data_IF_800447983503
#
_entry.id   IF_800447983503
#
_cell.length_a   1.000
_cell.length_b   1.000
_cell.length_c   1.000
_cell.angle_alpha   90.00
_cell.angle_beta   90.00
_cell.angle_gamma   90.00
#
_symmetry.space_group_name_H-M   'P 1'
#
loop_
_entity.id
_entity.type
_entity.pdbx_description
1 polymer ?
#
# COMPACT_ATOMS: atom_id res chain seq x y z
N UNK A 1 60.12 -60.95 13.44
CA UNK A 1 60.09 -59.62 13.23
C UNK A 1 58.37 -59.87 12.87
N UNK A 2 57.86 -58.94 14.13
CA UNK A 2 56.19 -58.80 14.05
C UNK A 2 56.24 -57.32 13.44
N UNK A 3 55.56 -57.20 12.44
CA UNK A 3 55.26 -55.48 12.20
C UNK A 3 53.70 -55.60 12.85
N UNK A 4 53.24 -55.01 14.09
CA UNK A 4 52.06 -54.23 14.41
C UNK A 4 51.62 -53.15 13.41
N UNK A 5 50.85 -53.53 12.62
CA UNK A 5 49.57 -52.32 11.97
C UNK A 5 48.95 -51.61 12.73
N UNK A 6 49.40 -50.71 13.22
CA UNK A 6 48.37 -49.95 13.70
C UNK A 6 47.23 -49.65 13.50
N UNK A 7 45.92 -49.91 13.58
CA UNK A 7 44.65 -49.83 13.35
C UNK A 7 44.31 -48.27 13.44
N UNK A 8 44.07 -47.26 12.73
CA UNK A 8 43.67 -46.06 12.60
C UNK A 8 42.24 -46.01 13.53
N UNK A 9 42.67 -45.04 14.64
CA UNK A 9 41.51 -44.88 15.66
C UNK A 9 40.12 -44.23 14.81
N UNK A 10 39.17 -44.88 15.15
CA UNK A 10 37.97 -44.32 15.05
C UNK A 10 37.86 -43.01 16.07
N UNK A 11 37.34 -41.88 14.85
CA UNK A 11 37.20 -40.41 15.14
C UNK A 11 36.20 -40.46 16.57
N UNK A 12 36.36 -39.92 17.65
CA UNK A 12 35.33 -40.25 18.66
C UNK A 12 34.13 -38.83 18.55
N UNK A 13 33.25 -39.51 18.87
CA UNK A 13 31.39 -39.09 18.66
C UNK A 13 31.80 -37.71 18.21
N UNK A 14 32.48 -37.12 19.27
CA UNK A 14 32.83 -35.04 19.72
C UNK A 14 33.38 -35.09 18.25
N UNK A 15 34.34 -35.64 17.94
CA UNK A 15 35.32 -34.63 17.33
C UNK A 15 34.43 -35.04 15.23
N UNK A 16 33.64 -36.30 15.12
CA UNK A 16 32.83 -36.15 13.98
C UNK A 16 31.52 -35.16 14.18
N UNK A 17 31.17 -34.76 15.82
CA UNK A 17 30.04 -33.65 15.66
C UNK A 17 30.41 -32.57 15.46
N UNK A 18 31.97 -31.94 15.62
CA UNK A 18 32.15 -30.81 15.43
C UNK A 18 32.47 -30.46 13.76
N UNK A 19 33.27 -31.92 12.92
CA UNK A 19 33.33 -31.56 11.92
C UNK A 19 32.18 -31.52 10.62
N UNK A 20 30.85 -31.95 10.98
CA UNK A 20 29.86 -31.89 10.49
C UNK A 20 29.40 -30.92 10.66
N UNK A 21 29.35 -30.42 12.18
CA UNK A 21 28.76 -28.99 12.27
C UNK A 21 29.83 -27.87 11.33
N UNK A 22 31.24 -27.97 11.20
CA UNK A 22 32.20 -27.41 10.63
C UNK A 22 31.58 -27.24 8.95
N UNK A 23 31.71 -28.78 8.28
CA UNK A 23 31.28 -28.77 7.21
C UNK A 23 29.95 -27.81 6.81
N UNK A 24 28.84 -28.32 7.51
CA UNK A 24 27.68 -27.39 7.43
C UNK A 24 27.56 -25.99 7.50
N UNK A 25 28.45 -25.57 8.49
CA UNK A 25 28.70 -24.17 8.65
C UNK A 25 29.04 -23.81 7.26
N UNK A 26 30.35 -24.26 6.89
CA UNK A 26 31.14 -23.94 5.59
C UNK A 26 29.95 -24.08 4.49
N UNK A 27 29.13 -24.94 4.19
CA UNK A 27 28.12 -25.22 2.88
C UNK A 27 26.77 -23.92 3.15
N UNK A 28 26.57 -23.54 4.41
CA UNK A 28 25.95 -22.78 4.81
C UNK A 28 26.44 -21.11 4.09
N UNK A 29 27.68 -21.13 4.70
CA UNK A 29 28.56 -19.88 4.45
C UNK A 29 28.90 -19.67 2.69
N UNK A 30 29.08 -20.79 1.96
CA UNK A 30 29.32 -20.82 0.57
C UNK A 30 28.08 -19.80 -0.29
N UNK A 31 26.94 -21.17 0.38
CA UNK A 31 25.35 -20.35 -0.05
C UNK A 31 24.97 -19.58 0.18
N UNK A 32 25.12 -18.51 1.51
CA UNK A 32 24.88 -17.39 1.77
C UNK A 32 26.17 -16.56 0.63
N UNK A 33 27.31 -16.40 0.51
CA UNK A 33 28.18 -15.89 -0.14
C UNK A 33 27.64 -15.94 -1.98
N UNK A 34 27.13 -16.77 -1.99
CA UNK A 34 27.16 -16.92 -3.89
C UNK A 34 25.21 -16.07 -4.06
N UNK A 35 24.28 -16.21 -2.84
CA UNK A 35 22.98 -15.55 -2.92
C UNK A 35 23.56 -14.20 -2.47
N UNK A 36 24.27 -13.69 -1.92
CA UNK A 36 24.97 -12.29 -1.16
C UNK A 36 24.67 -11.34 -2.15
N UNK A 37 25.31 -11.36 -3.32
CA UNK A 37 25.28 -10.34 -3.95
C UNK A 37 23.96 -10.03 -4.67
N UNK A 38 23.12 -11.17 -5.25
CA UNK A 38 21.60 -10.93 -5.69
C UNK A 38 21.16 -10.45 -4.49
N UNK A 39 21.55 -10.46 -3.17
CA UNK A 39 20.41 -10.64 -2.00
C UNK A 39 20.56 -8.96 -1.27
N UNK A 40 21.98 -8.36 -1.60
CA UNK A 40 22.88 -7.50 -1.34
C UNK A 40 21.87 -5.89 -2.30
N UNK A 41 21.75 -6.64 -3.88
CA UNK A 41 21.26 -5.86 -4.69
C UNK A 41 19.56 -5.64 -4.32
N UNK A 42 19.15 -6.57 -4.44
CA UNK A 42 17.75 -6.08 -3.43
C UNK A 42 17.33 -5.32 -2.42
N UNK A 43 18.25 -5.62 -1.62
CA UNK A 43 17.77 -5.16 -0.28
C UNK A 43 18.19 -3.14 -0.23
N UNK A 44 19.25 -3.23 -1.46
CA UNK A 44 19.97 -1.88 -1.93
C UNK A 44 18.78 -0.89 -2.89
N UNK A 45 18.26 -1.44 -3.96
CA UNK A 45 17.64 -1.42 -4.63
C UNK A 45 15.97 -1.46 -4.43
N UNK A 46 15.37 -2.32 -3.22
CA UNK A 46 14.30 -2.39 -3.09
C UNK A 46 13.79 -1.52 -1.55
N UNK A 47 14.91 -2.42 -0.66
CA UNK A 47 14.65 -2.38 0.49
C UNK A 47 14.67 -1.27 1.42
N UNK A 48 15.72 -0.44 0.68
CA UNK A 48 16.18 0.82 1.25
C UNK A 48 15.57 2.09 0.77
N UNK A 49 15.05 1.91 -0.57
CA UNK A 49 14.25 3.19 -1.45
C UNK A 49 13.42 3.16 -0.66
N UNK A 50 11.91 1.86 -0.07
CA UNK A 50 11.13 1.65 0.26
C UNK A 50 11.01 1.77 1.47
N UNK A 51 11.94 1.93 2.48
CA UNK A 51 12.15 2.26 3.77
C UNK A 51 12.33 3.82 4.07
N UNK A 52 13.10 4.51 2.94
CA UNK A 52 13.30 5.35 3.09
C UNK A 52 12.12 6.23 2.60
N UNK A 53 11.49 6.23 1.88
CA UNK A 53 9.99 6.79 1.28
C UNK A 53 9.06 6.58 2.77
N UNK A 54 8.88 5.41 3.51
CA UNK A 54 8.03 4.89 4.51
C UNK A 54 8.55 5.97 5.91
N UNK A 55 9.41 6.80 5.89
CA UNK A 55 9.66 7.84 6.81
C UNK A 55 9.41 9.23 6.18
N UNK A 56 9.16 8.96 4.75
CA UNK A 56 8.21 10.34 4.67
C UNK A 56 6.79 10.45 5.11
N UNK A 57 6.31 9.59 5.74
CA UNK A 57 5.17 9.02 6.40
C UNK A 57 5.07 9.84 7.53
N UNK A 58 5.96 10.37 8.20
CA UNK A 58 6.28 10.36 9.89
C UNK A 58 7.25 11.75 10.19
N UNK A 59 7.67 11.91 8.58
CA UNK A 59 8.89 13.68 8.26
C UNK A 59 7.27 14.69 8.58
N UNK A 60 8.09 15.83 8.92
CA UNK A 60 7.34 16.63 8.69
C UNK A 60 8.55 18.01 8.91
N UNK A 61 9.38 18.17 8.05
CA UNK A 61 10.40 19.20 8.36
C UNK A 61 9.91 20.55 7.96
N UNK A 62 8.94 20.87 7.30
CA UNK A 62 8.60 21.71 7.01
C UNK A 62 8.30 23.32 7.77
N UNK A 63 7.61 23.12 8.73
CA UNK A 63 7.67 23.97 9.53
C UNK A 63 8.93 24.34 10.91
N UNK A 64 9.75 23.35 11.39
CA UNK A 64 10.85 23.38 11.75
C UNK A 64 11.89 23.64 11.05
N UNK A 65 12.20 23.87 9.38
CA UNK A 65 12.47 24.33 8.81
C UNK A 65 12.67 25.57 8.38
N UNK A 66 11.55 25.68 7.94
CA UNK A 66 11.20 27.26 7.69
C UNK A 66 11.27 28.39 9.00
N UNK A 67 10.59 27.71 9.87
CA UNK A 67 9.93 28.88 11.09
C UNK A 67 10.97 28.20 12.61
N UNK A 68 12.34 28.30 12.48
CA UNK A 68 12.80 27.63 13.70
C UNK A 68 12.97 28.42 14.58
N UNK A 69 13.20 29.74 14.40
CA UNK A 69 13.07 30.69 15.65
C UNK A 69 11.65 30.90 16.30
N UNK A 70 10.66 30.69 15.64
CA UNK A 70 9.35 30.86 15.98
C UNK A 70 8.87 29.50 16.61
N UNK A 71 9.44 28.32 16.38
CA UNK A 71 9.01 26.99 16.94
C UNK A 71 9.96 26.95 18.59
N UNK A 72 11.07 27.59 18.18
CA UNK A 72 11.91 27.84 19.23
C UNK A 72 10.87 28.88 20.56
N UNK A 73 10.56 29.76 20.07
CA UNK A 73 9.93 30.74 21.39
C UNK A 73 8.37 30.53 21.89
N UNK A 74 7.93 29.61 20.82
CA UNK A 74 6.73 28.67 21.18
C UNK A 74 6.88 27.74 22.23
N UNK A 75 8.00 27.35 22.65
CA UNK A 75 8.85 25.87 23.27
C UNK A 75 8.27 26.20 24.71
N UNK A 76 7.19 25.53 25.48
CA UNK A 76 6.71 25.37 26.75
C UNK A 76 5.40 26.47 26.36
N UNK A 77 4.92 26.97 25.45
CA UNK A 77 3.71 28.35 25.54
C UNK A 77 2.87 26.79 25.66
N UNK A 78 1.39 27.46 26.51
CA UNK A 78 0.37 27.14 27.04
C UNK A 78 -0.49 26.13 26.20
N UNK A 79 -0.42 27.11 25.07
CA UNK A 79 -1.60 26.93 23.67
C UNK A 79 -2.89 27.63 24.56
N UNK A 80 -3.01 28.27 25.15
CA UNK A 80 -4.52 28.72 25.46
C UNK A 80 -5.05 30.40 25.74
N UNK A 81 -4.09 31.01 25.26
CA UNK A 81 -3.68 32.37 25.37
C UNK A 81 -3.20 32.59 24.08
N UNK A 82 -2.77 33.99 23.52
CA UNK A 82 -2.00 34.37 22.17
C UNK A 82 -0.65 33.96 22.89
N UNK A 83 0.13 33.98 22.21
CA UNK A 83 1.43 33.44 22.88
C UNK A 83 2.48 35.29 22.96
N UNK A 84 3.65 34.65 23.58
CA UNK A 84 4.33 36.58 24.44
C UNK A 84 4.84 36.60 22.78
N UNK A 85 4.83 38.29 22.94
CA UNK A 85 5.23 39.03 21.57
C UNK A 85 6.77 38.65 21.01
N UNK A 86 7.48 37.78 21.84
CA UNK A 86 8.74 37.39 21.72
C UNK A 86 8.46 36.26 20.11
N UNK A 87 7.63 35.73 20.04
CA UNK A 87 6.77 34.78 18.97
C UNK A 87 6.84 35.55 17.81
N UNK A 88 6.25 36.94 17.89
CA UNK A 88 5.95 37.30 16.78
C UNK A 88 7.18 37.95 16.55
N UNK A 89 8.18 38.50 16.68
CA UNK A 89 9.67 39.19 16.73
C UNK A 89 10.26 37.95 15.86
N UNK A 90 10.20 36.65 16.83
CA UNK A 90 10.44 35.20 16.03
C UNK A 90 10.00 34.97 14.57
N UNK A 91 8.90 35.46 14.52
CA UNK A 91 8.15 34.86 13.19
C UNK A 91 8.30 36.12 12.22
N UNK A 92 8.62 36.97 12.42
CA UNK A 92 9.36 38.36 11.54
C UNK A 92 9.94 38.11 10.95
N UNK A 93 11.31 37.54 11.86
CA UNK A 93 12.53 36.84 11.33
C UNK A 93 12.64 35.99 10.61
N UNK A 94 12.15 35.10 10.59
CA UNK A 94 11.76 33.68 9.86
C UNK A 94 10.77 34.16 8.86
N UNK A 95 10.04 34.84 8.99
CA UNK A 95 9.36 35.00 7.69
C UNK A 95 10.12 35.96 6.68
N UNK A 96 11.27 37.01 7.18
CA UNK A 96 11.66 37.55 6.26
C UNK A 96 12.70 36.43 5.55
N UNK A 97 13.44 35.83 5.84
CA UNK A 97 14.54 35.03 5.29
C UNK A 97 13.71 34.08 4.66
N UNK A 98 12.86 33.80 4.73
CA UNK A 98 11.89 32.38 3.87
C UNK A 98 10.91 33.13 2.88
N UNK A 99 10.78 34.54 2.82
CA UNK A 99 9.17 35.11 2.00
C UNK A 99 9.63 35.09 0.63
N UNK A 100 10.72 34.61 -0.02
CA UNK A 100 11.00 34.38 -1.43
C UNK A 100 11.72 33.13 -1.89
N UNK A 101 11.35 32.07 -0.95
CA UNK A 101 12.21 31.16 -0.71
C UNK A 101 11.10 29.84 -1.29
N UNK A 102 11.14 28.94 -1.51
CA UNK A 102 10.67 27.54 -2.15
C UNK A 102 10.06 26.71 -0.72
N UNK A 103 10.89 26.99 0.54
CA UNK A 103 10.38 26.94 1.82
C UNK A 103 8.86 27.51 2.48
N UNK A 104 8.82 29.05 1.74
CA UNK A 104 7.57 29.73 1.98
C UNK A 104 6.39 28.63 1.59
N UNK A 105 6.43 27.75 0.08
CA UNK A 105 5.72 27.44 -0.42
C UNK A 105 4.99 25.57 0.23
N UNK A 106 6.08 25.55 1.00
CA UNK A 106 6.01 24.19 1.56
C UNK A 106 5.44 24.47 2.83
N UNK A 107 5.71 25.45 3.51
CA UNK A 107 5.14 25.68 4.75
C UNK A 107 3.38 26.67 4.95
N UNK A 108 3.45 27.15 3.71
CA UNK A 108 2.14 27.35 3.40
C UNK A 108 1.13 26.32 2.72
N UNK A 109 1.62 25.48 2.02
CA UNK A 109 1.03 24.26 2.10
C UNK A 109 0.41 23.34 3.32
N UNK A 110 1.54 23.07 4.25
CA UNK A 110 1.57 22.35 5.34
C UNK A 110 0.47 23.01 6.35
N UNK A 111 0.73 24.06 6.62
CA UNK A 111 0.39 24.59 7.51
C UNK A 111 -1.63 25.30 6.54
N UNK A 112 -1.80 24.97 5.37
CA UNK A 112 -3.32 24.97 4.93
C UNK A 112 -4.07 23.50 5.15
N UNK A 113 -3.47 22.31 5.20
CA UNK A 113 -4.10 21.10 5.51
C UNK A 113 -4.60 20.92 6.98
N UNK A 114 -3.90 21.99 8.15
CA UNK A 114 -4.09 22.46 9.25
C UNK A 114 -5.43 23.12 9.31
N UNK A 115 -5.46 24.28 8.71
CA UNK A 115 -6.79 25.08 8.98
C UNK A 115 -6.98 26.08 7.79
N UNK A 116 -7.81 25.66 6.85
CA UNK A 116 -8.03 25.90 5.73
C UNK A 116 -8.26 27.57 5.37
N UNK A 117 -7.52 27.86 4.53
CA UNK A 117 -6.60 28.99 4.44
C UNK A 117 -6.16 30.06 4.68
N UNK A 118 -4.93 29.27 5.65
CA UNK A 118 -4.06 29.44 5.91
C UNK A 118 -2.66 29.61 4.86
N UNK A 119 -2.83 29.64 3.84
CA UNK A 119 -2.17 29.48 2.90
C UNK A 119 -2.24 31.17 2.40
N UNK A 120 -3.16 31.62 2.26
CA UNK A 120 -3.40 33.46 2.35
C UNK A 120 -2.97 34.07 2.70
N UNK A 121 -2.95 33.55 4.39
CA UNK A 121 -2.69 34.01 5.68
C UNK A 121 -1.04 34.73 5.44
N UNK A 122 -0.38 33.54 5.58
CA UNK A 122 1.17 32.95 4.86
C UNK A 122 1.78 34.43 3.78
N UNK A 123 0.86 33.44 2.40
CA UNK A 123 1.18 34.81 1.73
C UNK A 123 0.94 36.16 1.83
N UNK A 124 -0.12 36.50 2.58
CA UNK A 124 -0.21 37.46 3.17
C UNK A 124 0.42 38.44 3.34
N UNK A 125 0.99 37.64 4.83
CA UNK A 125 2.26 38.12 5.79
C UNK A 125 3.34 37.80 4.90
N UNK A 126 4.04 37.43 4.12
CA UNK A 126 5.64 37.04 3.11
C UNK A 126 5.23 38.71 2.23
N UNK A 127 4.03 38.73 1.71
CA UNK A 127 4.39 40.51 0.90
C UNK A 127 4.73 41.61 1.77
N UNK A 128 4.26 41.41 2.95
CA UNK A 128 4.63 42.38 4.30
C UNK A 128 5.77 42.38 4.59
N UNK A 129 6.53 41.19 4.73
CA UNK A 129 7.93 41.40 5.13
C UNK A 129 8.88 42.26 3.71
N UNK A 130 10.12 42.82 5.12
CA UNK A 130 10.47 43.28 6.37
C UNK A 130 9.20 43.99 6.80
N UNK A 131 8.75 44.03 8.14
CA UNK A 131 7.72 45.03 8.80
C UNK A 131 8.94 45.92 9.10
N UNK A 132 8.44 46.59 8.67
CA UNK A 132 9.05 48.50 9.72
C UNK A 132 8.08 49.26 10.04
N UNK A 133 9.30 49.77 11.29
CA UNK A 133 8.14 50.78 12.15
C UNK A 133 8.36 52.61 11.15
N UNK A 134 7.56 53.51 11.63
CA UNK A 134 7.55 54.86 11.27
C UNK A 134 9.22 55.08 10.86
N UNK A 135 9.82 55.94 9.76
CA UNK A 135 11.16 56.17 9.25
C UNK A 135 12.13 55.01 9.41
N UNK A 136 11.58 53.37 8.99
CA UNK A 136 12.09 52.70 8.82
C UNK A 136 13.28 52.24 10.22
N UNK A 137 12.68 52.76 11.74
CA UNK A 137 13.21 52.54 12.77
C UNK A 137 12.61 50.92 13.00
N UNK A 138 13.85 50.14 13.64
CA UNK A 138 13.30 49.07 14.20
C UNK A 138 12.24 48.90 15.02
N UNK A 139 11.31 48.15 15.03
CA UNK A 139 9.80 47.59 15.76
C UNK A 139 10.38 47.07 17.61
N UNK A 140 9.47 47.48 18.37
CA UNK A 140 9.42 46.98 19.80
C UNK A 140 8.98 45.89 19.25
N UNK A 141 9.10 44.91 20.45
CA UNK A 141 7.91 43.66 20.35
C UNK A 141 6.94 43.40 20.31
N UNK A 142 6.03 44.82 21.10
CA UNK A 142 4.36 44.62 20.96
C UNK A 142 3.97 45.40 19.26
N UNK A 143 4.92 46.48 19.18
CA UNK A 143 4.74 46.89 17.96
C UNK A 143 4.69 46.00 17.06
N UNK A 144 5.71 45.07 16.89
CA UNK A 144 5.76 43.74 15.79
C UNK A 144 4.76 42.97 16.02
N UNK A 145 3.49 42.64 16.96
CA UNK A 145 2.57 41.85 17.12
C UNK A 145 1.39 43.14 16.74
N UNK A 146 1.57 44.23 17.06
CA UNK A 146 0.64 45.13 16.09
C UNK A 146 0.06 45.52 14.71
N UNK A 147 1.52 45.05 14.19
CA UNK A 147 1.73 45.06 12.84
C UNK A 147 1.13 43.91 12.30
N UNK A 148 1.65 42.97 13.00
CA UNK A 148 1.18 41.29 12.15
C UNK A 148 -0.46 41.06 12.34
N UNK A 149 -1.09 41.71 13.71
CA UNK A 149 -2.56 41.59 13.45
C UNK A 149 -3.43 42.65 12.54
N UNK A 150 -2.16 43.82 12.18
CA UNK A 150 -2.69 44.91 11.29
C UNK A 150 -3.03 44.16 9.42
N UNK A 151 -1.62 43.62 9.52
CA UNK A 151 -1.54 42.69 8.27
C UNK A 151 -2.86 41.69 7.95
N UNK A 152 -2.83 40.90 9.04
CA UNK A 152 -4.08 39.87 9.00
C UNK A 152 -4.48 40.01 10.36
N UNK A 153 -5.84 39.59 11.00
CA UNK A 153 -6.56 39.43 11.95
C UNK A 153 -6.22 38.32 12.86
N UNK A 154 -6.29 37.62 12.17
CA UNK A 154 -6.19 35.85 12.33
C UNK A 154 -4.34 35.45 12.84
N UNK A 155 -3.79 36.55 12.54
CA UNK A 155 -2.39 36.49 14.08
C UNK A 155 -3.02 36.54 15.35
N UNK A 156 -4.19 37.86 15.61
CA UNK A 156 -4.44 37.38 17.21
C UNK A 156 -5.04 36.45 17.66
N UNK A 157 -5.53 35.38 16.42
CA UNK A 157 -6.00 33.73 17.06
C UNK A 157 -5.73 33.01 17.74
N UNK A 158 -5.41 32.07 18.50
CA UNK A 158 -4.64 31.25 19.23
C UNK A 158 -4.52 30.13 18.37
N UNK A 159 -5.51 29.52 17.33
CA UNK A 159 -5.74 28.44 16.14
C UNK A 159 -4.70 28.07 15.80
N UNK A 160 -4.10 29.75 15.11
CA UNK A 160 -2.98 30.18 14.04
C UNK A 160 -1.57 29.55 14.44
N UNK A 161 -1.74 29.56 15.94
CA UNK A 161 -0.77 29.86 16.71
C UNK A 161 0.24 27.98 17.41
N UNK A 162 -1.03 27.70 17.41
CA UNK A 162 -1.55 25.94 17.83
C UNK A 162 -1.13 25.25 16.77
N UNK A 163 -1.41 25.49 15.44
CA UNK A 163 -1.13 25.25 14.32
C UNK A 163 0.66 24.90 14.06
N UNK A 164 1.00 25.99 14.44
CA UNK A 164 2.53 26.09 13.87
C UNK A 164 3.59 25.04 15.35
N UNK A 165 2.60 25.20 16.32
CA UNK A 165 3.45 24.72 17.74
C UNK A 165 3.31 23.35 17.62
N UNK A 166 2.06 22.52 16.96
CA UNK A 166 1.43 21.34 17.04
C UNK A 166 3.21 20.56 16.05
N UNK A 167 3.17 21.60 15.01
CA UNK A 167 3.61 21.46 14.19
C UNK A 167 5.13 21.47 13.97
N UNK A 168 6.02 21.67 15.16
CA UNK A 168 7.09 22.05 15.25
C UNK A 168 8.24 21.04 15.10
N UNK A 169 7.65 20.00 15.47
CA UNK A 169 8.58 18.80 15.79
C UNK A 169 8.88 18.05 14.07
N UNK A 170 10.65 17.89 14.05
CA UNK A 170 10.71 17.70 12.70
C UNK A 170 9.69 15.76 12.52
N UNK A 171 9.30 14.91 13.44
CA UNK A 171 8.65 14.09 13.42
C UNK A 171 7.22 14.09 13.99
N UNK A 172 5.92 13.68 13.60
CA UNK A 172 5.21 14.15 13.48
C UNK A 172 3.99 12.63 12.93
N UNK A 173 3.57 12.10 13.70
CA UNK A 173 2.17 10.94 13.35
C UNK A 173 1.22 11.85 12.60
N UNK A 174 1.25 13.16 12.01
CA UNK A 174 0.77 13.25 11.15
C UNK A 174 -0.48 12.62 10.25
N UNK A 175 0.76 12.50 9.18
CA UNK A 175 -0.18 11.54 7.82
C UNK A 175 -0.47 10.20 8.15
N UNK A 176 0.04 9.63 9.43
CA UNK A 176 -0.57 8.22 9.64
C UNK A 176 -1.78 8.36 10.62
N UNK A 177 -2.26 8.81 11.21
CA UNK A 177 -3.36 9.99 12.05
C UNK A 177 -4.49 9.97 11.15
N UNK A 178 -3.71 10.59 10.16
CA UNK A 178 -4.67 11.21 8.72
C UNK A 178 -5.32 10.03 7.98
N UNK A 179 -4.34 9.03 7.79
CA UNK A 179 -4.95 7.84 6.91
C UNK A 179 -5.41 6.88 7.81
N UNK A 180 -5.37 6.84 8.80
CA UNK A 180 -6.35 6.32 10.13
C UNK A 180 -7.33 7.09 10.22
N UNK A 181 -7.72 8.21 9.48
CA UNK A 181 -9.05 8.73 10.13
C UNK A 181 -9.14 9.55 11.35
N UNK A 182 -7.99 9.93 12.04
CA UNK A 182 -7.71 10.92 13.02
C UNK A 182 -6.82 11.76 12.63
N UNK A 183 -7.10 13.15 13.92
CA UNK A 183 -6.17 13.79 14.11
C UNK A 183 -5.59 14.62 15.20
N UNK A 184 -4.59 15.28 15.61
CA UNK A 184 -4.68 16.26 16.76
C UNK A 184 -4.95 17.06 16.97
N UNK A 185 -5.62 17.38 18.09
CA UNK A 185 -6.21 19.01 18.56
C UNK A 185 -5.04 19.65 18.86
N UNK A 186 -5.57 21.08 18.78
CA UNK A 186 -4.64 21.92 19.29
C UNK A 186 -3.38 21.86 20.31
N UNK A 187 -4.29 20.96 21.43
CA UNK A 187 -3.14 20.53 22.42
C UNK A 187 -2.27 19.15 22.35
N UNK A 188 -2.35 18.75 20.96
CA UNK A 188 -2.05 17.32 20.67
C UNK A 188 -2.35 16.29 20.89
N UNK A 189 -3.96 15.76 21.64
CA UNK A 189 -4.43 14.74 22.13
C UNK A 189 -4.88 14.52 20.76
N UNK A 190 -4.90 12.77 20.11
CA UNK A 190 -5.42 12.02 19.25
C UNK A 190 -6.99 12.03 19.37
N UNK A 191 -7.35 12.88 18.25
CA UNK A 191 -9.32 13.13 17.86
C UNK A 191 -9.86 12.37 17.12
N UNK A 192 -10.93 11.84 16.71
CA UNK A 192 -10.97 11.78 15.22
C UNK A 192 -11.05 12.73 14.66
N UNK A 193 -10.94 12.41 12.90
CA UNK A 193 -11.01 13.43 12.25
C UNK A 193 -12.65 14.48 11.77
N UNK A 194 -12.50 15.02 11.91
CA UNK A 194 -14.02 15.71 11.02
C UNK A 194 -14.67 14.73 10.30
N UNK A 195 -15.73 14.63 9.67
CA UNK A 195 -16.74 13.76 9.14
C UNK A 195 -16.43 13.66 7.42
N UNK A 196 -16.15 15.09 7.46
CA UNK A 196 -16.24 15.58 5.64
C UNK A 196 -14.29 15.10 5.71
N UNK A 197 -13.01 14.80 6.29
CA UNK A 197 -12.28 14.52 5.99
C UNK A 197 -11.58 12.91 6.18
N UNK A 198 -13.15 11.82 7.20
CA UNK A 198 -12.88 10.37 7.27
C UNK A 198 -12.85 10.13 6.21
N UNK A 199 -11.90 9.62 5.41
CA UNK A 199 -12.82 8.83 4.26
C UNK A 199 -11.88 7.66 4.22
N UNK A 200 -10.72 8.16 4.69
CA UNK A 200 -9.13 6.80 4.30
C UNK A 200 -10.18 5.00 5.14
N UNK A 201 -10.51 4.88 5.94
CA UNK A 201 -10.83 3.92 6.49
C UNK A 201 -11.98 3.08 5.97
N UNK A 202 -12.94 4.27 5.07
CA UNK A 202 -13.94 3.59 4.31
C UNK A 202 -13.26 3.02 2.91
N UNK A 203 -12.44 3.79 2.53
CA UNK A 203 -11.31 3.71 1.15
C UNK A 203 -10.77 2.31 1.35
N UNK A 204 -9.95 1.87 2.66
CA UNK A 204 -9.57 0.76 3.27
C UNK A 204 -10.09 -0.21 3.20
N UNK A 205 -11.32 -0.35 3.68
CA UNK A 205 -12.68 -1.35 3.80
C UNK A 205 -13.23 -1.76 2.46
N UNK A 206 -13.38 -0.78 1.48
CA UNK A 206 -13.87 -0.83 0.09
C UNK A 206 -12.52 -1.40 -0.31
N UNK A 207 -11.44 -1.16 -0.49
CA UNK A 207 -9.86 -1.62 -1.11
C UNK A 207 -9.97 -3.49 -0.96
N UNK A 208 -9.89 -3.68 0.89
CA UNK A 208 -10.59 -5.17 0.76
C UNK A 208 -11.84 -6.11 0.46
N UNK A 209 -12.47 -5.07 0.12
CA UNK A 209 -13.98 -6.04 -0.11
C UNK A 209 -13.67 -6.23 -1.77
N UNK A 210 -13.27 -5.19 -3.02
CA UNK A 210 -13.58 -5.37 -4.07
C UNK A 210 -12.03 -6.75 -3.90
N UNK A 211 -10.91 -6.61 -3.22
CA UNK A 211 -9.28 -7.39 -3.60
C UNK A 211 -10.37 -9.06 -3.17
N UNK A 212 -10.93 -9.19 -2.26
CA UNK A 212 -11.64 -10.50 -2.08
C UNK A 212 -12.79 -10.38 -3.05
N UNK A 213 -13.49 -9.83 -3.38
CA UNK A 213 -15.01 -10.22 -4.42
C UNK A 213 -13.76 -10.65 -5.82
N UNK A 214 -12.81 -9.71 -6.06
CA UNK A 214 -12.23 -10.12 -7.25
C UNK A 214 -11.62 -11.49 -6.98
N UNK A 215 -10.96 -12.09 -6.28
CA UNK A 215 -9.80 -13.32 -5.85
C UNK A 215 -11.17 -14.44 -5.82
N UNK A 216 -12.55 -14.46 -5.54
CA UNK A 216 -13.57 -15.19 -5.26
C UNK A 216 -13.80 -15.71 -6.40
N UNK A 217 -14.10 -14.41 -7.76
CA UNK A 217 -14.65 -14.64 -8.93
C UNK A 217 -13.82 -15.44 -9.63
N UNK A 218 -12.38 -14.90 -9.72
CA UNK A 218 -11.05 -15.47 -10.24
C UNK A 218 -10.91 -17.14 -9.66
N UNK A 219 -10.99 -17.43 -8.45
CA UNK A 219 -10.99 -18.09 -8.43
C UNK A 219 -12.14 -19.40 -8.73
N UNK A 220 -13.30 -19.00 -8.91
CA UNK A 220 -14.51 -19.49 -9.04
C UNK A 220 -14.69 -19.89 -10.79
N UNK A 221 -13.99 -18.81 -11.34
CA UNK A 221 -13.84 -19.46 -13.02
C UNK A 221 -12.49 -20.13 -12.81
N UNK A 222 -11.40 -19.86 -12.54
CA UNK A 222 -10.01 -20.20 -12.40
C UNK A 222 -9.93 -21.38 -12.33
N UNK A 223 -10.77 -22.37 -11.39
CA UNK A 223 -10.93 -23.78 -10.52
C UNK A 223 -11.02 -24.51 -11.39
N UNK A 224 -12.00 -24.33 -12.03
CA UNK A 224 -12.86 -25.15 -13.20
C UNK A 224 -11.95 -25.32 -14.28
N UNK A 225 -11.59 -24.37 -14.90
CA UNK A 225 -10.59 -24.26 -15.88
C UNK A 225 -9.25 -24.67 -15.49
N UNK A 226 -8.61 -24.26 -14.41
CA UNK A 226 -7.64 -24.80 -14.12
C UNK A 226 -7.49 -27.02 -13.96
N UNK A 227 -8.84 -27.24 -13.42
CA UNK A 227 -8.57 -28.53 -13.16
C UNK A 227 -9.02 -29.25 -14.82
N UNK A 228 -9.82 -28.60 -15.60
CA UNK A 228 -10.08 -29.34 -16.74
C UNK A 228 -8.52 -29.12 -17.89
N UNK A 229 -7.85 -28.03 -17.92
CA UNK A 229 -6.71 -27.87 -18.07
C UNK A 229 -5.78 -28.89 -17.95
N UNK A 230 -5.70 -29.57 -16.28
CA UNK A 230 -5.08 -30.21 -15.93
C UNK A 230 -5.34 -32.30 -16.44
N UNK A 231 -6.43 -31.85 -16.69
CA UNK A 231 -7.06 -33.35 -16.96
C UNK A 231 -6.26 -33.76 -18.63
N UNK A 232 -6.27 -32.71 -19.30
CA UNK A 232 -5.53 -32.66 -21.10
C UNK A 232 -4.51 -33.26 -21.26
N UNK A 233 -3.88 -33.54 -22.26
CA UNK A 233 -2.68 -34.25 -22.57
C UNK A 233 -1.73 -33.15 -22.90
N UNK A 234 -0.49 -33.32 -22.70
CA UNK A 234 0.38 -32.32 -22.18
C UNK A 234 0.53 -31.28 -23.52
N UNK A 235 0.28 -31.23 -25.11
CA UNK A 235 0.43 -30.68 -25.85
C UNK A 235 -1.12 -29.92 -26.38
N UNK A 236 -1.89 -30.23 -25.71
CA UNK A 236 -3.45 -29.75 -25.27
C UNK A 236 -3.31 -28.56 -24.12
N UNK A 237 -3.41 -28.98 -22.70
CA UNK A 237 -2.73 -28.55 -21.78
C UNK A 237 -1.69 -27.27 -22.17
N UNK A 238 -0.83 -27.15 -23.01
CA UNK A 238 0.21 -26.03 -23.54
C UNK A 238 -0.58 -25.25 -24.20
N UNK A 239 -1.19 -25.93 -25.43
CA UNK A 239 -1.77 -24.64 -26.48
C UNK A 239 -2.85 -23.17 -25.81
N UNK A 240 -4.00 -24.21 -24.21
CA UNK A 240 -4.75 -23.43 -23.76
C UNK A 240 -4.22 -22.61 -22.78
N UNK A 241 -2.91 -23.32 -22.08
CA UNK A 241 -2.63 -22.03 -21.09
C UNK A 241 -1.90 -20.84 -21.78
N UNK A 242 -1.45 -21.27 -23.39
CA UNK A 242 -0.92 -19.97 -24.13
C UNK A 242 -2.53 -18.78 -24.22
N UNK A 243 -3.04 -19.84 -24.36
CA UNK A 243 -4.47 -18.88 -24.68
C UNK A 243 -4.99 -17.86 -23.25
N UNK A 244 -4.96 -18.75 -22.62
CA UNK A 244 -5.29 -18.34 -21.50
C UNK A 244 -4.26 -16.80 -20.72
N UNK A 245 -3.02 -17.01 -21.27
CA UNK A 245 -1.92 -16.07 -21.52
C UNK A 245 -1.56 -14.88 -21.91
N UNK A 246 -2.09 -15.38 -23.35
CA UNK A 246 -2.56 -14.20 -24.48
C UNK A 246 -2.03 -12.71 -23.55
N UNK A 247 -3.47 -12.17 -22.55
CA UNK A 247 -3.60 -11.50 -22.45
C UNK A 247 -2.33 -10.34 -21.89
N UNK A 248 -1.77 -11.34 -21.16
CA UNK A 248 -0.83 -10.88 -20.34
C UNK A 248 0.25 -10.11 -21.82
N UNK A 249 0.51 -10.37 -22.75
CA UNK A 249 1.43 -9.70 -23.64
C UNK A 249 0.45 -8.37 -24.42
N UNK A 250 -0.98 -8.53 -23.79
CA UNK A 250 -0.93 -6.97 -24.46
C UNK A 250 -1.10 -5.79 -22.89
N UNK A 251 -0.86 -4.87 -23.28
CA UNK A 251 -1.00 -3.73 -22.37
C UNK A 251 -1.85 -3.37 -21.55
N UNK A 252 -2.00 -3.45 -20.08
CA UNK A 252 -2.89 -3.21 -19.08
C UNK A 252 -3.93 -1.73 -19.86
N UNK A 253 -3.65 -0.86 -20.16
CA UNK A 253 -4.34 0.19 -20.90
C UNK A 253 -5.22 -0.03 -22.01
N UNK A 254 -4.73 -1.03 -23.00
CA UNK A 254 -5.62 -1.77 -24.02
C UNK A 254 -6.31 -2.58 -23.37
N UNK A 255 -6.19 -3.47 -22.50
CA UNK A 255 -7.05 -4.13 -21.53
C UNK A 255 -8.70 -3.43 -21.38
N UNK A 256 -7.79 -2.45 -20.72
CA UNK A 256 -8.75 -0.83 -19.89
C UNK A 256 -9.99 -0.76 -20.89
N UNK A 257 -9.54 -0.35 -21.65
CA UNK A 257 -9.86 0.48 -23.03
C UNK A 257 -10.62 -0.85 -23.77
N UNK A 258 -10.56 -1.96 -23.98
CA UNK A 258 -11.41 -2.91 -24.62
C UNK A 258 -12.51 -3.00 -23.92
N UNK A 259 -12.04 -3.18 -22.25
CA UNK A 259 -13.67 -3.41 -21.22
C UNK A 259 -14.32 -2.56 -21.38
N UNK A 260 -14.10 -0.61 -21.45
CA UNK A 260 -14.68 0.18 -21.74
C UNK A 260 -15.42 -0.13 -22.95
N UNK A 261 -15.22 -0.13 -24.31
CA UNK A 261 -16.21 -0.69 -25.16
C UNK A 261 -17.19 -2.27 -25.24
N UNK A 262 -16.47 -2.66 -24.67
CA UNK A 262 -17.38 -4.49 -24.27
C UNK A 262 -18.53 -3.69 -23.35
N UNK A 263 -18.69 -2.99 -21.99
CA UNK A 263 -19.65 -2.64 -21.01
C UNK A 263 -19.99 -1.73 -21.30
N UNK A 264 -20.04 -0.54 -22.39
CA UNK A 264 -21.11 0.61 -22.45
C UNK A 264 -22.27 -0.12 -22.96
N UNK A 265 -23.28 1.19 -22.88
CA UNK A 265 -24.51 0.51 -22.57
C UNK A 265 -25.16 -0.03 -24.26
N UNK A 266 -24.14 0.72 -25.09
CA UNK A 266 -24.33 0.12 -26.57
C UNK A 266 -23.33 -0.98 -27.16
N UNK A 267 -22.73 -1.36 -25.70
CA UNK A 267 -21.33 -2.27 -25.90
C UNK A 267 -21.88 -3.81 -26.41
N UNK A 268 -21.29 -4.80 -26.94
CA UNK A 268 -21.03 -5.98 -27.23
C UNK A 268 -21.65 -6.55 -26.34
N UNK A 269 -21.69 -6.48 -25.03
CA UNK A 269 -22.40 -7.56 -23.89
C UNK A 269 -23.71 -6.88 -23.42
N UNK A 270 -24.13 -5.84 -23.85
CA UNK A 270 -25.64 -5.65 -23.75
C UNK A 270 -26.10 -5.80 -24.96
N UNK A 271 -25.82 -5.51 -26.09
CA UNK A 271 -26.12 -5.99 -27.91
C UNK A 271 -26.42 -6.95 -27.29
N UNK A 272 -25.64 -8.13 -27.19
CA UNK A 272 -25.91 -10.00 -26.83
C UNK A 272 -27.09 -10.50 -26.04
N UNK A 273 -27.37 -9.67 -24.63
CA UNK A 273 -27.79 -10.04 -23.71
C UNK A 273 -29.49 -9.20 -24.09
N UNK A 274 -29.56 -8.03 -24.71
CA UNK A 274 -30.67 -7.98 -25.69
C UNK A 274 -31.39 -8.31 -26.60
N UNK A 275 -30.38 -8.75 -27.21
CA UNK A 275 -30.39 -9.92 -28.36
C UNK A 275 -30.84 -11.49 -28.45
N UNK A 276 -30.10 -11.55 -26.61
CA UNK A 276 -30.30 -13.06 -26.94
C UNK A 276 -31.96 -12.99 -26.06
N UNK A 277 -32.66 -11.85 -25.75
CA UNK A 277 -33.80 -11.88 -24.39
C UNK A 277 -33.63 -11.73 -23.01
N UNK A 278 -32.38 -11.90 -22.84
CA UNK A 278 -32.28 -12.09 -21.22
C UNK A 278 -32.46 -10.72 -20.75
N UNK A 279 -32.49 -9.49 -21.26
CA UNK A 279 -32.45 -8.61 -20.45
C UNK A 279 -33.38 -7.63 -21.50
N UNK A 280 -34.63 -6.53 -21.03
CA UNK A 280 -35.05 -5.73 -22.18
C UNK A 280 -34.75 -4.15 -22.24
N UNK A 281 -33.40 -3.69 -21.47
CA UNK A 281 -33.04 -2.37 -21.35
C UNK A 281 -31.50 -3.35 -21.13
N UNK A 282 -30.54 -2.02 -21.57
CA UNK A 282 -28.94 -2.04 -21.05
C UNK A 282 -28.93 -1.89 -19.89
N UNK A 283 -27.92 -2.49 -19.62
CA UNK A 283 -27.36 -2.95 -17.73
C UNK A 283 -26.34 -1.62 -18.01
N UNK A 284 -26.30 -0.65 -16.94
CA UNK A 284 -24.71 -0.12 -16.59
C UNK A 284 -23.79 -0.85 -16.30
N UNK A 285 -23.42 -0.66 -16.92
CA UNK A 285 -21.83 -2.11 -16.46
C UNK A 285 -20.46 -1.35 -16.30
N UNK A 286 -20.48 0.35 -16.97
CA UNK A 286 -19.45 1.20 -16.66
C UNK A 286 -20.05 2.08 -15.84
N UNK A 287 -18.79 2.52 -15.08
CA UNK A 287 -18.39 3.59 -14.29
C UNK A 287 -19.46 3.17 -13.27
N UNK A 288 -18.93 2.20 -12.43
CA UNK A 288 -19.64 0.98 -11.11
C UNK A 288 -18.67 0.29 -11.13
N UNK A 289 -18.88 -0.65 -9.67
CA UNK A 289 -18.58 -1.55 -9.22
C UNK A 289 -18.48 -2.94 -9.96
N UNK A 290 -19.67 -2.92 -10.90
CA UNK A 290 -19.58 -4.37 -11.68
C UNK A 290 -18.89 -4.30 -12.62
N UNK A 291 -18.60 -3.38 -13.24
CA UNK A 291 -17.16 -3.25 -14.18
C UNK A 291 -16.02 -3.57 -13.55
N UNK A 292 -15.75 -2.65 -12.45
CA UNK A 292 -14.35 -3.29 -12.22
C UNK A 292 -14.35 -4.49 -11.44
N UNK A 293 -15.15 -5.33 -11.13
CA UNK A 293 -14.99 -6.44 -10.86
C UNK A 293 -14.91 -7.76 -12.05
N UNK A 294 -15.76 -7.43 -13.22
CA UNK A 294 -15.58 -7.90 -14.27
C UNK A 294 -13.78 -7.95 -14.99
N UNK A 295 -14.09 -6.56 -14.81
CA UNK A 295 -12.41 -6.40 -15.39
C UNK A 295 -11.37 -6.97 -15.20
N UNK A 296 -11.43 -6.62 -13.99
CA UNK A 296 -10.43 -7.17 -12.70
C UNK A 296 -10.22 -8.30 -12.76
N UNK A 297 -11.18 -9.39 -12.44
CA UNK A 297 -11.38 -11.05 -12.51
C UNK A 297 -10.62 -11.17 -13.78
N UNK A 298 -10.74 -10.61 -14.62
CA UNK A 298 -10.46 -11.21 -16.21
C UNK A 298 -8.73 -10.85 -16.48
N UNK A 299 -8.34 -9.82 -15.92
CA UNK A 299 -7.16 -9.44 -15.90
C UNK A 299 -6.23 -10.30 -15.05
N UNK A 300 -6.60 -10.78 -13.70
CA UNK A 300 -6.25 -11.23 -12.45
C UNK A 300 -6.33 -13.12 -12.71
N UNK A 301 -7.39 -13.44 -13.58
CA UNK A 301 -7.39 -14.54 -13.77
C UNK A 301 -6.68 -15.81 -13.96
N UNK A 302 -5.28 -14.96 -14.75
CA UNK A 302 -3.88 -15.87 -15.05
C UNK A 302 -3.41 -16.14 -14.10
N UNK A 303 -3.21 -15.93 -13.08
CA UNK A 303 -2.46 -15.46 -11.83
C UNK A 303 -3.37 -16.55 -10.73
N UNK A 304 -4.47 -16.57 -10.82
CA UNK A 304 -5.19 -17.75 -10.35
C UNK A 304 -4.81 -19.16 -10.59
N UNK A 305 -5.50 -19.14 -12.18
CA UNK A 305 -5.16 -20.66 -13.11
C UNK A 305 -3.63 -20.99 -12.51
N UNK A 306 -2.30 -20.27 -12.78
CA UNK A 306 -1.29 -21.14 -12.84
C UNK A 306 -0.84 -21.79 -11.48
N UNK A 307 -1.02 -21.43 -10.19
CA UNK A 307 -0.69 -22.05 -9.15
C UNK A 307 -1.65 -22.80 -8.80
N UNK A 308 -2.83 -23.27 -9.48
CA UNK A 308 -4.19 -23.92 -9.33
C UNK A 308 -3.52 -25.06 -10.19
N UNK A 309 -3.05 -24.83 -11.72
CA UNK A 309 -2.93 -26.15 -12.66
C UNK A 309 -1.71 -26.60 -12.21
N UNK A 310 -0.45 -26.27 -11.34
CA UNK A 310 0.67 -26.43 -11.17
C UNK A 310 0.25 -27.83 -10.29
N UNK A 311 -0.39 -27.51 -9.17
CA UNK A 311 -0.85 -28.46 -7.95
C UNK A 311 -1.31 -29.11 -8.38
N UNK A 312 -2.64 -29.23 -8.98
CA UNK A 312 -3.58 -30.14 -9.96
C UNK A 312 -2.81 -30.80 -10.74
N UNK A 313 -1.77 -30.63 -11.73
CA UNK A 313 -0.99 -31.50 -12.56
C UNK A 313 -0.28 -32.58 -11.82
N UNK A 314 0.12 -32.20 -10.89
CA UNK A 314 1.15 -32.55 -9.86
C UNK A 314 0.08 -34.26 -8.77
N UNK A 315 -1.40 -33.75 -9.24
CA UNK A 315 -1.74 -34.98 -7.92
C UNK A 315 -1.88 -36.08 -8.63
N UNK A 316 -1.66 -37.14 -8.51
CA UNK A 316 -1.91 -38.56 -9.43
C UNK A 316 -3.29 -38.86 -9.31
N UNK A 317 -3.95 -39.22 -10.34
CA UNK A 317 -4.96 -39.70 -10.84
C UNK A 317 -5.35 -40.79 -10.29
N UNK A 318 -4.33 -41.69 -9.82
CA UNK A 318 -4.90 -43.22 -8.74
C UNK A 318 -5.49 -42.85 -7.49
N UNK A 319 -5.16 -41.25 -6.52
CA UNK A 319 -6.00 -41.28 -5.19
C UNK A 319 -7.65 -41.49 -5.59
N UNK A 320 -7.96 -40.31 -6.45
CA UNK A 320 -9.34 -40.55 -7.05
C UNK A 320 -9.77 -42.23 -7.13
N UNK A 321 -9.05 -42.40 -8.04
CA UNK A 321 -9.59 -43.58 -8.82
C UNK A 321 -9.56 -45.10 -7.41
N UNK A 322 -8.67 -44.85 -6.41
CA UNK A 322 -8.73 -45.99 -5.59
C UNK A 322 -9.73 -45.65 -4.19
N UNK A 323 -10.48 -44.39 -4.09
CA UNK A 323 -11.22 -43.96 -3.66
C UNK A 323 -12.92 -44.63 -4.41
N UNK A 324 -12.57 -44.51 -5.41
CA UNK A 324 -13.92 -44.67 -6.63
C UNK A 324 -14.06 -46.78 -5.76
N UNK A 325 -12.75 -47.10 -6.40
CA UNK A 325 -12.74 -48.50 -5.87
C UNK A 325 -13.32 -48.81 -4.82
N UNK A 326 -12.96 -48.39 -3.85
CA UNK A 326 -13.26 -48.80 -2.44
C UNK A 326 -15.04 -48.23 -1.77
N UNK A 327 -15.60 -47.84 -3.26
CA UNK A 327 -17.30 -47.72 -3.27
C UNK A 327 -17.62 -46.37 -3.01
N UNK A 328 -16.73 -45.53 -2.92
CA UNK A 328 -16.90 -44.38 -3.07
C UNK A 328 -17.90 -43.51 -3.85
N UNK A 329 -18.62 -42.52 -4.11
CA UNK A 329 -19.38 -41.89 -5.33
C UNK A 329 -18.32 -41.14 -5.92
N UNK A 330 -18.15 -40.83 -7.20
CA UNK A 330 -17.13 -40.42 -7.83
C UNK A 330 -16.88 -38.78 -7.60
N UNK A 331 -18.28 -38.52 -7.02
CA UNK A 331 -18.34 -36.88 -6.68
C UNK A 331 -17.71 -36.56 -5.43
N UNK A 332 -18.40 -37.94 -4.47
CA UNK A 332 -17.53 -37.69 -3.07
C UNK A 332 -16.47 -38.02 -3.12
N UNK A 333 -15.70 -38.73 -4.26
CA UNK A 333 -13.95 -39.18 -4.03
C UNK A 333 -13.86 -37.63 -4.86
N UNK A 334 -13.98 -37.30 -5.46
CA UNK A 334 -13.71 -35.50 -6.15
C UNK A 334 -13.40 -34.20 -5.01
N UNK A 335 -14.61 -34.03 -4.04
CA UNK A 335 -14.65 -33.32 -3.00
C UNK A 335 -14.04 -33.62 -1.70
N UNK A 336 -13.95 -35.17 -1.30
CA UNK A 336 -13.37 -35.80 -0.29
C UNK A 336 -11.54 -36.05 -0.34
N UNK A 337 -11.37 -36.04 -1.25
CA UNK A 337 -10.27 -36.91 -1.65
C UNK A 337 -9.36 -35.74 -2.44
N UNK A 338 -9.69 -35.37 -4.05
CA UNK A 338 -9.28 -34.60 -5.26
C UNK A 338 -8.74 -33.01 -4.34
N UNK A 339 -9.95 -32.44 -4.25
CA UNK A 339 -10.21 -30.70 -3.57
C UNK A 339 -9.53 -30.38 -2.54
N UNK A 340 -8.96 -31.27 -1.31
CA UNK A 340 -8.43 -30.87 -0.21
C UNK A 340 -6.69 -31.12 -0.89
N UNK A 341 -6.51 -31.86 -1.38
CA UNK A 341 -4.93 -32.19 -2.45
C UNK A 341 -4.76 -30.44 -3.13
N UNK A 342 -5.85 -30.23 -3.61
CA UNK A 342 -5.71 -29.08 -4.17
C UNK A 342 -5.79 -26.89 -3.48
N UNK A 343 -5.78 -27.95 -1.86
CA UNK A 343 -5.56 -26.57 -1.11
C UNK A 343 -4.41 -25.82 -1.21
N UNK A 344 -2.85 -26.09 -1.50
CA UNK A 344 -2.04 -25.14 -0.87
C UNK A 344 -2.15 -24.57 -3.04
N UNK A 345 -2.56 -24.93 -4.02
CA UNK A 345 -2.61 -23.91 -5.52
C UNK A 345 -3.70 -23.11 -4.97
N UNK A 346 -4.95 -23.46 -4.26
CA UNK A 346 -6.02 -22.54 -4.36
C UNK A 346 -5.63 -21.34 -3.39
N UNK A 347 -4.69 -21.36 -2.22
CA UNK A 347 -4.31 -20.49 -1.18
C UNK A 347 -3.24 -19.80 -1.95
N UNK A 348 -2.12 -20.13 -2.94
CA UNK A 348 -0.96 -19.50 -3.49
C UNK A 348 -1.55 -19.02 -4.42
N UNK A 349 -2.43 -19.29 -5.46
CA UNK A 349 -3.35 -18.58 -6.00
C UNK A 349 -4.32 -17.54 -5.29
N UNK A 350 -4.63 -17.19 -4.60
CA UNK A 350 -5.75 -16.53 -3.80
C UNK A 350 -5.14 -15.34 -3.08
N UNK A 351 -3.80 -15.90 -2.78
CA UNK A 351 -3.07 -14.63 -1.97
C UNK A 351 -2.51 -14.11 -2.68
N UNK A 352 -2.19 -14.41 -4.12
CA UNK A 352 -1.28 -13.63 -5.27
C UNK A 352 -2.34 -12.86 -5.92
N UNK A 353 -3.46 -13.28 -6.14
CA UNK A 353 -4.36 -12.60 -6.85
C UNK A 353 -5.01 -11.36 -5.52
N UNK A 354 -5.08 -11.52 -4.65
CA UNK A 354 -5.76 -10.87 -3.38
C UNK A 354 -4.53 -9.53 -3.60
N UNK A 355 -3.27 -9.88 -3.28
CA UNK A 355 -2.08 -8.94 -3.49
C UNK A 355 -2.14 -8.34 -4.67
N UNK A 356 -2.39 -8.84 -5.77
CA UNK A 356 -2.44 -7.87 -6.83
C UNK A 356 -3.69 -6.72 -6.77
N UNK A 357 -4.46 -7.24 -6.69
CA UNK A 357 -5.98 -7.05 -6.57
C UNK A 357 -5.82 -5.42 -5.90
N UNK A 358 -5.31 -5.70 -4.72
CA UNK A 358 -5.24 -4.19 -3.83
C UNK A 358 -4.55 -3.41 -3.96
N UNK A 359 -3.09 -3.72 -4.37
CA UNK A 359 -2.40 -3.06 -5.31
C UNK A 359 -3.00 -2.47 -6.68
N UNK A 360 -4.08 -3.06 -6.99
CA UNK A 360 -4.45 -2.00 -8.83
C UNK A 360 -4.98 -0.84 -8.56
N UNK A 361 -4.78 0.31 -9.22
CA UNK A 361 -5.56 1.48 -9.25
C UNK A 361 -6.42 1.89 -10.47
N UNK A 362 -5.31 1.45 -11.66
CA UNK A 362 -5.59 1.82 -13.16
C UNK A 362 -6.99 1.19 -13.43
N UNK A 363 -7.46 0.16 -13.05
CA UNK A 363 -8.92 -0.20 -13.90
C UNK A 363 -9.89 0.45 -13.17
N UNK A 364 -9.61 0.35 -11.49
CA UNK A 364 -10.65 0.98 -10.72
C UNK A 364 -10.75 2.42 -11.16
N UNK A 365 -10.05 3.27 -11.57
CA UNK A 365 -9.73 4.76 -11.20
C UNK A 365 -10.53 4.89 -13.61
N UNK A 366 -10.40 4.16 -14.03
CA UNK A 366 -10.96 4.39 -15.23
C UNK A 366 -12.47 3.40 -15.54
N UNK A 367 -12.62 2.45 -14.67
CA UNK A 367 -13.94 1.32 -15.01
C UNK A 367 -15.09 2.06 -13.68
N UNK A 368 -14.45 1.99 -13.07
CA UNK A 368 -14.98 2.21 -11.24
C UNK A 368 -16.13 3.63 -11.56
N UNK A 369 -16.72 3.61 -10.60
CA UNK A 369 -17.32 5.12 -10.25
C UNK A 369 -16.76 5.86 -9.12
N UNK A 370 -16.79 7.08 -8.71
CA UNK A 370 -16.49 7.70 -7.80
C UNK A 370 -16.04 7.36 -6.57
N UNK A 371 -17.06 6.44 -6.01
CA UNK A 371 -17.15 5.89 -4.68
C UNK A 371 -16.37 3.88 -5.33
N UNK A 372 -15.56 4.04 -6.24
CA UNK A 372 -15.12 2.50 -6.52
C UNK A 372 -13.41 2.61 -6.47
N UNK A 373 -13.19 3.98 -6.45
CA UNK A 373 -11.53 4.66 -5.96
C UNK A 373 -10.77 3.48 -4.65
N UNK A 374 -9.64 2.75 -4.91
CA UNK A 374 -8.97 2.17 -4.45
C UNK A 374 -8.19 2.81 -3.43
N UNK A 375 -7.28 2.09 -2.08
CA UNK A 375 -6.54 3.02 -1.56
C UNK A 375 -5.09 3.37 -2.52
N UNK A 376 -4.58 2.81 -3.53
CA UNK A 376 -3.53 2.52 -4.42
C UNK A 376 -3.98 3.73 -5.41
N UNK A 377 -5.40 4.16 -5.78
CA UNK A 377 -5.29 5.30 -6.56
C UNK A 377 -5.27 6.57 -5.69
N UNK A 378 -5.18 6.66 -4.49
CA UNK A 378 -5.00 7.71 -3.59
C UNK A 378 -3.70 8.07 -3.46
N UNK A 379 -3.02 6.89 -3.53
CA UNK A 379 -1.73 7.30 -3.30
C UNK A 379 -0.53 7.82 -4.91
N UNK A 380 -1.41 7.11 -5.79
CA UNK A 380 -1.39 7.63 -7.11
C UNK A 380 -1.51 9.38 -7.11
N UNK A 381 -2.60 9.78 -6.76
CA UNK A 381 -3.06 11.21 -6.52
C UNK A 381 -2.25 11.90 -5.65
N UNK A 382 -2.11 11.42 -4.44
CA UNK A 382 -1.09 12.12 -3.78
C UNK A 382 0.21 12.45 -4.22
N UNK A 383 1.01 11.65 -4.88
CA UNK A 383 1.70 11.47 -5.66
C UNK A 383 2.51 12.37 -6.59
N UNK A 384 1.09 12.43 -7.98
CA UNK A 384 1.55 12.63 -8.91
C UNK A 384 0.41 14.23 -9.24
N UNK A 385 -0.28 14.68 -8.40
CA UNK A 385 -1.43 15.82 -8.06
C UNK A 385 -0.73 16.51 -7.27
N UNK A 386 -0.88 15.96 -5.66
CA UNK A 386 -0.61 17.16 -4.77
C UNK A 386 0.72 17.24 -5.23
N UNK A 387 1.56 16.42 -5.19
CA UNK A 387 2.73 16.21 -4.55
C UNK A 387 3.17 16.29 -2.82
N UNK A 388 1.75 15.08 -2.15
CA UNK A 388 2.10 14.92 -0.95
C UNK A 388 2.63 13.78 -0.85
N UNK A 389 3.74 13.71 -0.36
CA UNK A 389 4.57 12.56 -0.41
C UNK A 389 4.09 12.09 1.07
N UNK A 390 3.54 12.68 2.10
CA UNK A 390 3.84 12.49 3.53
C UNK A 390 2.29 11.28 3.49
N UNK A 391 1.41 11.85 2.81
CA UNK A 391 0.35 11.15 2.74
C UNK A 391 0.56 9.76 1.72
N UNK A 392 0.90 10.14 0.42
CA UNK A 392 1.38 8.86 0.07
C UNK A 392 1.85 7.48 0.82
N UNK A 393 2.55 8.30 0.97
CA UNK A 393 4.15 7.29 1.52
C UNK A 393 2.84 6.53 3.24
N UNK A 394 2.15 7.46 3.82
CA UNK A 394 1.35 6.83 5.18
C UNK A 394 0.42 5.73 4.44
N UNK A 395 -0.92 6.01 3.70
CA UNK A 395 -1.54 5.17 2.59
C UNK A 395 -0.77 4.02 2.40
N UNK A 396 0.00 3.97 1.49
CA UNK A 396 0.63 3.09 0.73
C UNK A 396 1.34 2.35 2.06
N UNK A 397 2.29 2.59 2.82
CA UNK A 397 2.58 2.26 4.18
C UNK A 397 2.14 1.15 5.10
N UNK A 398 0.40 1.95 5.18
CA UNK A 398 -0.49 1.03 6.02
C UNK A 398 -0.82 -0.20 5.05
N UNK A 399 -1.22 0.00 3.68
CA UNK A 399 -1.68 -0.87 2.49
C UNK A 399 -0.66 -1.96 2.57
N UNK A 400 1.04 -1.57 2.64
CA UNK A 400 2.03 -2.83 2.87
C UNK A 400 1.87 -3.53 4.26
N UNK A 401 1.49 -2.95 5.20
CA UNK A 401 2.06 -3.50 6.57
C UNK A 401 0.70 -4.37 6.33
N UNK A 402 -0.20 -3.85 5.95
CA UNK A 402 -2.11 -4.76 5.89
C UNK A 402 -1.51 -6.28 4.83
N UNK A 403 -1.12 -5.77 3.98
CA UNK A 403 -0.36 -6.87 3.40
C UNK A 403 0.60 -7.97 3.85
N UNK A 404 1.25 -7.39 4.62
CA UNK A 404 2.70 -8.47 5.20
C UNK A 404 2.19 -9.37 6.28
N UNK A 405 0.91 -8.73 7.10
CA UNK A 405 0.01 -9.09 7.85
C UNK A 405 -0.56 -10.59 7.42
N UNK A 406 -1.53 -9.92 6.40
CA UNK A 406 -2.14 -11.32 5.79
C UNK A 406 -0.81 -12.28 5.05
N UNK A 407 -0.06 -11.77 4.35
CA UNK A 407 1.25 -12.74 4.34
C UNK A 407 1.69 -13.67 5.75
N UNK A 408 1.95 -13.00 6.26
CA UNK A 408 2.39 -13.80 8.13
C UNK A 408 1.25 -14.74 7.94
N UNK A 409 -0.64 -14.13 8.50
CA UNK A 409 -1.20 -14.85 8.29
C UNK A 409 -1.79 -16.79 7.92
N UNK A 410 -1.45 -16.06 6.43
CA UNK A 410 -1.35 -17.23 5.60
C UNK A 410 -0.35 -18.17 5.91
N UNK A 411 0.90 -17.89 5.62
CA UNK A 411 2.32 -18.61 5.94
C UNK A 411 1.71 -19.41 6.94
N UNK A 412 1.16 -18.66 8.43
CA UNK A 412 1.09 -19.46 9.23
C UNK A 412 0.00 -20.86 9.33
N UNK A 413 -0.93 -20.59 8.28
CA UNK A 413 -2.03 -22.05 8.13
C UNK A 413 -1.69 -22.73 7.55
N UNK A 414 -0.20 -22.24 6.21
CA UNK A 414 0.29 -23.43 5.31
C UNK A 414 1.17 -24.38 5.83
N UNK A 415 2.07 -23.73 6.91
CA UNK A 415 2.57 -24.24 7.79
C UNK A 415 2.01 -26.19 8.43
N UNK A 416 0.93 -25.73 9.29
CA UNK A 416 0.42 -26.13 9.98
C UNK A 416 -0.17 -27.75 9.47
N UNK A 417 -0.66 -27.19 7.93
CA UNK A 417 -0.93 -28.23 7.26
C UNK A 417 0.03 -29.44 6.88
N UNK A 418 1.57 -28.90 6.81
CA UNK A 418 3.08 -30.03 6.68
C UNK A 418 3.18 -30.96 7.59
N UNK A 419 3.02 -30.14 8.45
CA UNK A 419 3.48 -30.89 9.79
C UNK A 419 2.45 -32.42 10.36
N UNK A 420 1.75 -32.45 9.44
CA UNK A 420 0.51 -33.69 9.98
C UNK A 420 0.89 -34.79 8.69
N UNK A 421 1.57 -35.05 7.71
CA UNK A 421 1.66 -36.02 6.57
C UNK A 421 3.59 -36.74 6.90
#
# INVERSE_FOLDING_TARGET
LNTMTIAPSSPSTAALKRELKAAEARKRTMALLLVAPLAIFLLLIFVVPIGTLLTRAVQNPEIATALPNTVAALSGWDRKTPPADAAYVALAADMTKVADSEAMGALARRLNTEIPGYRSLVAKTARAMPLKGDNDAALTPAQTRAKFIDVDARWGDVAYWQAIAKNGSQVSPFYLLAALDHKQDGFGHIVQADPDQSIYLAIFGRTFVIGVAVTLFALLLGYPLAYWISTLSERRANLVMILVLIPFWTSVLVRVAAWIVLLQSEGLINTALIGSGLISHPLTLLFNRVGVYISMTHILLPFMILPLYSVMKSIPPTYQRAAVSLGSHPFAAFWRVYVPQTYPGVGAGALLVFILAIGYYITPALLGGPNDQMVSYYVAYFTNVTINWGMACALGGLLLAATLVLYAVYGRFTRTNVSLG
#
